data_IF_421807332268
#
_entry.id   IF_421807332268
#
_cell.length_a   1.000
_cell.length_b   1.000
_cell.length_c   1.000
_cell.angle_alpha   90.00
_cell.angle_beta   90.00
_cell.angle_gamma   90.00
#
_symmetry.space_group_name_H-M   'P 1'
#
loop_
_entity.id
_entity.type
_entity.pdbx_description
1 polymer ?
#
# COMPACT_ATOMS: atom_id res chain seq x y z
N UNK A 1 -32.86 -4.61 -27.38
CA UNK A 1 -33.28 -5.91 -26.48
C UNK A 1 -32.43 -6.53 -25.65
N UNK A 2 -31.66 -5.60 -24.39
CA UNK A 2 -30.85 -6.81 -23.82
C UNK A 2 -29.21 -8.01 -24.37
N UNK A 3 -28.27 -7.31 -24.30
CA UNK A 3 -27.04 -7.84 -24.22
C UNK A 3 -26.80 -8.45 -22.37
N UNK A 4 -26.65 -9.42 -22.27
CA UNK A 4 -26.54 -9.56 -21.16
C UNK A 4 -25.05 -9.58 -20.24
N UNK A 5 -24.38 -8.36 -20.04
CA UNK A 5 -22.84 -8.53 -19.86
C UNK A 5 -22.71 -9.47 -18.63
N UNK A 6 -21.64 -9.86 -18.73
CA UNK A 6 -21.31 -11.42 -18.52
C UNK A 6 -20.59 -11.09 -16.68
N UNK A 7 -21.45 -11.70 -15.50
CA UNK A 7 -20.80 -11.64 -14.35
C UNK A 7 -19.28 -11.76 -14.65
N UNK A 8 -18.69 -11.13 -13.99
CA UNK A 8 -16.81 -11.38 -13.91
C UNK A 8 -17.13 -11.72 -12.17
N UNK A 9 -16.86 -13.24 -12.38
CA UNK A 9 -16.63 -13.99 -11.14
C UNK A 9 -15.13 -13.32 -10.44
N UNK A 10 -14.85 -13.51 -9.45
CA UNK A 10 -13.69 -13.97 -8.52
C UNK A 10 -13.07 -14.65 -8.96
N UNK A 11 -11.76 -13.98 -9.47
CA UNK A 11 -10.90 -14.36 -9.99
C UNK A 11 -9.51 -14.90 -9.47
N UNK A 12 -9.63 -16.66 -9.69
CA UNK A 12 -9.17 -17.56 -8.97
C UNK A 12 -7.73 -17.54 -9.61
N UNK A 13 -6.32 -17.99 -8.48
CA UNK A 13 -4.73 -18.40 -8.90
C UNK A 13 -5.04 -18.90 -10.25
N UNK A 14 -3.89 -18.71 -10.50
CA UNK A 14 -3.25 -20.25 -11.31
C UNK A 14 -1.81 -19.50 -11.46
N UNK A 15 -0.78 -20.93 -11.37
CA UNK A 15 0.57 -20.59 -11.06
C UNK A 15 1.08 -21.15 -12.65
N UNK A 16 2.31 -21.06 -13.38
CA UNK A 16 3.45 -21.30 -13.98
C UNK A 16 4.56 -20.14 -13.76
N UNK A 17 6.19 -20.12 -14.13
CA UNK A 17 6.83 -21.76 -14.28
C UNK A 17 8.00 -20.94 -14.73
N UNK A 18 8.95 -21.24 -13.73
CA UNK A 18 11.05 -21.00 -14.36
C UNK A 18 11.09 -20.29 -15.14
N UNK A 19 12.41 -19.48 -14.66
CA UNK A 19 13.94 -19.90 -14.97
C UNK A 19 14.40 -19.23 -15.72
N UNK A 20 15.53 -18.38 -15.29
CA UNK A 20 17.18 -17.83 -15.27
C UNK A 20 17.68 -17.01 -16.60
N UNK A 21 19.40 -16.59 -16.64
CA UNK A 21 19.44 -16.26 -15.47
C UNK A 21 20.90 -15.52 -16.71
N UNK A 22 22.00 -14.88 -15.32
CA UNK A 22 22.97 -13.86 -15.99
C UNK A 22 23.06 -13.19 -16.76
N UNK A 23 23.51 -11.44 -16.75
CA UNK A 23 25.40 -11.75 -16.88
C UNK A 23 25.96 -9.99 -16.25
N UNK A 24 27.19 -10.40 -15.62
CA UNK A 24 27.83 -8.79 -14.97
C UNK A 24 28.96 -8.11 -16.29
N UNK A 25 29.35 -7.25 -15.95
CA UNK A 25 30.15 -6.60 -16.69
C UNK A 25 31.52 -5.04 -15.83
N UNK A 26 32.05 -5.17 -16.15
CA UNK A 26 33.29 -4.07 -15.78
C UNK A 26 33.81 -3.23 -16.61
N UNK A 27 35.22 -2.61 -16.12
CA UNK A 27 35.87 -2.13 -14.99
C UNK A 27 36.76 -0.89 -14.99
N UNK A 28 36.77 -0.56 -14.30
CA UNK A 28 37.85 0.79 -13.63
C UNK A 28 38.25 2.06 -14.80
N UNK A 29 38.29 2.73 -13.64
CA UNK A 29 39.42 3.84 -13.33
C UNK A 29 39.47 4.74 -14.72
N UNK A 30 40.88 5.90 -14.19
CA UNK A 30 40.61 7.18 -12.79
C UNK A 30 41.14 8.34 -13.06
N UNK A 31 41.28 9.33 -12.43
CA UNK A 31 41.86 10.26 -12.28
C UNK A 31 41.63 11.81 -12.38
N UNK A 32 42.38 12.70 -11.45
CA UNK A 32 42.48 13.87 -11.38
C UNK A 32 42.31 15.06 -12.33
N UNK A 33 41.76 16.47 -11.49
CA UNK A 33 42.50 17.53 -11.65
C UNK A 33 41.72 18.47 -10.42
N UNK A 34 42.61 19.36 -9.96
CA UNK A 34 42.94 20.59 -9.01
C UNK A 34 41.77 21.45 -8.80
N UNK A 35 41.14 22.86 -8.28
CA UNK A 35 40.78 23.69 -7.80
C UNK A 35 39.89 24.61 -9.21
N UNK A 36 38.88 24.85 -8.60
CA UNK A 36 38.56 26.23 -8.10
C UNK A 36 37.21 26.37 -7.40
N UNK A 37 37.50 27.02 -6.70
CA UNK A 37 36.18 27.18 -5.88
C UNK A 37 35.76 28.59 -5.89
N UNK A 38 34.23 29.01 -6.83
CA UNK A 38 33.82 29.69 -7.39
C UNK A 38 32.05 30.28 -6.93
N UNK A 39 32.02 30.71 -5.76
CA UNK A 39 30.95 31.33 -4.93
C UNK A 39 30.18 30.96 -5.88
N UNK A 40 28.93 29.99 -6.34
CA UNK A 40 27.61 29.84 -7.06
C UNK A 40 26.87 30.21 -5.93
N UNK A 41 26.30 31.01 -4.83
CA UNK A 41 25.29 31.89 -4.87
C UNK A 41 24.20 30.56 -5.20
N UNK A 42 23.78 29.80 -3.78
CA UNK A 42 22.79 28.48 -3.88
C UNK A 42 21.39 29.26 -4.20
N UNK A 43 21.13 29.63 -5.60
CA UNK A 43 19.90 29.80 -5.24
C UNK A 43 18.83 28.59 -5.17
N UNK A 44 17.97 29.00 -3.96
CA UNK A 44 17.32 27.75 -3.26
C UNK A 44 16.33 27.84 -3.97
N UNK A 45 16.57 26.32 -4.87
CA UNK A 45 15.30 25.85 -5.62
C UNK A 45 14.27 25.36 -4.76
N UNK A 46 13.68 26.53 -4.18
CA UNK A 46 12.21 25.87 -4.02
C UNK A 46 11.57 24.90 -4.36
N UNK A 47 11.78 23.97 -4.37
CA UNK A 47 10.87 22.53 -4.78
C UNK A 47 9.55 23.37 -3.74
N UNK A 48 8.74 24.74 -4.27
CA UNK A 48 6.98 24.15 -4.19
C UNK A 48 6.91 22.72 -4.07
N UNK A 49 6.06 22.55 -3.11
CA UNK A 49 5.32 21.49 -2.89
C UNK A 49 3.96 21.79 -3.30
N UNK A 50 4.32 21.85 -4.93
CA UNK A 50 2.81 22.24 -5.98
C UNK A 50 1.92 21.18 -5.03
N UNK A 51 0.79 21.92 -4.22
CA UNK A 51 -0.50 21.14 -3.47
C UNK A 51 -0.72 20.31 -4.74
N UNK A 52 -0.77 18.52 -4.35
CA UNK A 52 -1.46 17.86 -5.39
C UNK A 52 -2.63 18.57 -6.10
N UNK A 53 -2.36 18.47 -7.30
CA UNK A 53 -3.18 19.20 -7.75
C UNK A 53 -4.64 18.48 -8.19
N UNK A 54 -6.16 18.77 -7.24
CA UNK A 54 -6.72 18.54 -7.11
C UNK A 54 -7.74 18.23 -8.49
N UNK A 55 -7.81 18.88 -9.26
CA UNK A 55 -8.38 18.67 -10.55
C UNK A 55 -8.66 17.40 -11.30
N UNK A 56 -7.91 16.19 -11.02
CA UNK A 56 -7.90 15.04 -10.84
C UNK A 56 -8.87 14.15 -10.45
N UNK A 57 -10.05 14.84 -10.20
CA UNK A 57 -11.46 14.34 -9.56
C UNK A 57 -12.70 14.52 -10.71
N UNK A 58 -12.32 13.51 -11.61
CA UNK A 58 -13.32 13.03 -12.18
C UNK A 58 -14.39 12.32 -11.91
N UNK A 59 -15.80 12.58 -11.14
CA UNK A 59 -17.02 11.77 -10.62
C UNK A 59 -17.22 10.69 -9.83
N UNK A 60 -15.73 10.74 -9.10
CA UNK A 60 -15.51 9.52 -8.22
C UNK A 60 -16.59 9.58 -7.20
N UNK A 61 -17.69 8.60 -6.92
CA UNK A 61 -18.57 8.93 -6.15
C UNK A 61 -17.89 8.63 -4.84
N UNK A 62 -18.69 9.61 -3.99
CA UNK A 62 -18.00 9.99 -2.96
C UNK A 62 -18.81 8.82 -1.56
N UNK A 63 -18.30 8.02 -0.91
CA UNK A 63 -18.22 6.20 -0.35
C UNK A 63 -18.99 7.05 1.23
N UNK A 64 -20.04 6.99 1.33
CA UNK A 64 -20.60 6.61 2.66
C UNK A 64 -20.67 6.04 3.36
N UNK A 65 -20.16 4.66 3.47
CA UNK A 65 -19.82 3.55 4.04
C UNK A 65 -17.96 2.91 3.77
N UNK A 66 -17.62 2.10 4.76
CA UNK A 66 -16.64 1.87 4.38
C UNK A 66 -16.46 0.49 3.57
N UNK A 67 -17.72 0.10 2.82
CA UNK A 67 -17.71 -1.09 2.31
C UNK A 67 -17.68 -0.43 0.86
N UNK A 68 -18.40 0.31 0.47
CA UNK A 68 -18.82 1.87 -0.63
C UNK A 68 -16.98 2.34 -0.65
N UNK A 69 -16.32 2.57 0.10
CA UNK A 69 -14.81 3.14 -0.15
C UNK A 69 -14.05 1.67 -0.51
N UNK A 70 -14.08 0.89 0.51
CA UNK A 70 -13.34 -0.63 -0.44
C UNK A 70 -13.43 -0.44 -2.08
N UNK A 71 -14.95 -0.59 -2.36
CA UNK A 71 -15.30 -0.77 -3.84
C UNK A 71 -14.86 0.07 -4.62
N UNK A 72 -14.86 2.05 -4.61
CA UNK A 72 -14.76 2.67 -5.21
C UNK A 72 -12.58 2.48 -5.42
N UNK A 73 -12.30 2.02 -3.67
CA UNK A 73 -10.80 2.17 -4.40
C UNK A 73 -10.46 1.12 -4.89
N UNK A 74 -10.89 -0.07 -5.36
CA UNK A 74 -10.58 -1.27 -5.93
C UNK A 74 -10.85 -0.63 -8.00
N UNK A 75 -11.77 -0.16 -7.84
CA UNK A 75 -11.96 0.25 -9.40
C UNK A 75 -10.77 1.47 -9.67
N UNK A 76 -10.86 2.47 -8.69
CA UNK A 76 -9.58 3.27 -8.89
C UNK A 76 -7.99 2.79 -9.13
N UNK A 77 -7.57 1.89 -8.28
CA UNK A 77 -6.79 1.03 -8.11
C UNK A 77 -6.45 -0.20 -9.54
N UNK A 78 -7.59 -0.55 -10.20
CA UNK A 78 -7.66 -1.16 -11.40
C UNK A 78 -7.62 -0.21 -12.84
N UNK A 79 -8.08 1.17 -12.56
CA UNK A 79 -7.56 1.66 -13.22
C UNK A 79 -6.29 2.55 -13.39
N UNK A 80 -5.28 2.10 -12.08
CA UNK A 80 -4.23 2.20 -12.57
C UNK A 80 -3.86 4.18 -11.68
N UNK A 81 -4.98 4.10 -10.81
CA UNK A 81 -4.83 5.77 -10.37
C UNK A 81 -4.48 4.84 -8.75
N UNK A 82 -3.23 5.02 -8.36
CA UNK A 82 -2.91 4.70 -7.12
C UNK A 82 -2.79 5.43 -6.02
N UNK A 83 -2.67 6.91 -6.21
CA UNK A 83 -2.84 7.58 -5.36
C UNK A 83 -3.93 7.87 -5.00
N UNK A 84 -4.88 7.95 -6.04
CA UNK A 84 -6.28 8.23 -6.09
C UNK A 84 -6.76 7.37 -5.04
N UNK A 85 -6.31 6.15 -5.54
CA UNK A 85 -7.23 4.91 -4.89
C UNK A 85 -6.71 5.24 -2.74
N UNK A 86 -5.27 4.88 -2.77
CA UNK A 86 -4.54 5.03 -1.59
C UNK A 86 -5.38 5.84 -0.45
N UNK A 87 -6.04 7.08 -1.39
CA UNK A 87 -6.85 8.40 -0.60
C UNK A 87 -8.24 7.47 -0.28
N UNK A 88 -8.85 7.04 -0.92
CA UNK A 88 -10.26 6.08 -0.97
C UNK A 88 -10.35 5.24 0.03
N UNK A 89 -8.98 4.73 0.37
CA UNK A 89 -8.92 3.58 1.32
C UNK A 89 -8.30 3.82 2.44
N UNK A 90 -7.71 5.24 2.56
CA UNK A 90 -7.73 5.70 4.00
C UNK A 90 -8.72 6.18 5.03
N UNK A 91 -9.71 6.80 3.76
CA UNK A 91 -11.12 7.21 4.36
C UNK A 91 -11.53 6.08 4.42
N UNK A 92 -11.69 5.23 4.05
CA UNK A 92 -12.99 3.43 4.31
C UNK A 92 -12.44 3.16 5.58
N UNK A 93 -11.35 3.68 6.19
CA UNK A 93 -10.68 3.25 7.88
C UNK A 93 -11.46 4.53 8.80
N UNK A 94 -12.07 5.40 8.46
CA UNK A 94 -12.96 6.48 9.22
C UNK A 94 -14.49 6.59 9.05
N UNK A 95 -14.79 5.73 7.88
CA UNK A 95 -16.20 5.72 7.43
C UNK A 95 -16.89 4.74 8.29
N UNK A 96 -18.34 4.62 8.52
CA UNK A 96 -19.08 4.14 9.24
C UNK A 96 -19.17 2.64 8.66
N UNK A 97 -18.98 1.37 9.11
CA UNK A 97 -19.08 -0.19 8.54
C UNK A 97 -19.93 -0.85 9.27
N UNK A 98 -19.45 -2.43 8.80
CA UNK A 98 -20.35 -3.69 9.47
C UNK A 98 -20.03 -4.05 10.54
N UNK A 99 -19.09 -3.26 11.48
CA UNK A 99 -18.68 -3.86 12.82
C UNK A 99 -19.60 -3.64 14.36
N UNK A 100 -19.36 -3.63 15.14
CA UNK A 100 -19.49 -3.87 16.37
C UNK A 100 -20.12 -2.21 16.36
N UNK A 101 -21.65 -2.26 17.03
CA UNK A 101 -22.28 -0.65 17.15
C UNK A 101 -22.20 -0.59 18.56
N UNK A 102 -21.30 -0.03 19.09
CA UNK A 102 -20.59 0.37 20.46
C UNK A 102 -21.61 1.25 21.27
N UNK A 103 -22.54 2.35 20.28
CA UNK A 103 -23.21 3.44 21.04
C UNK A 103 -24.73 3.51 20.21
N UNK A 104 -25.62 3.56 20.68
CA UNK A 104 -27.22 3.33 20.29
C UNK A 104 -26.95 4.91 18.56
N UNK A 105 -26.62 6.20 19.42
CA UNK A 105 -26.78 6.96 18.28
C UNK A 105 -25.40 7.14 17.77
N UNK A 106 -24.41 6.08 17.70
CA UNK A 106 -23.12 6.59 16.82
C UNK A 106 -23.68 5.32 16.06
N UNK A 107 -23.00 5.56 13.98
CA UNK A 107 -23.03 4.60 13.68
C UNK A 107 -22.08 3.22 14.01
N UNK A 108 -21.98 2.24 13.59
CA UNK A 108 -21.20 1.11 13.52
C UNK A 108 -19.64 1.25 13.21
N UNK A 109 -18.45 0.42 14.13
CA UNK A 109 -17.53 1.41 13.72
C UNK A 109 -16.86 0.44 12.18
N UNK A 110 -15.80 0.20 11.95
CA UNK A 110 -15.68 -0.74 11.02
C UNK A 110 -15.26 -1.83 11.51
N UNK A 111 -15.62 -3.26 10.55
CA UNK A 111 -15.51 -4.55 10.96
C UNK A 111 -13.75 -5.01 10.68
N UNK A 112 -13.47 -5.82 11.05
CA UNK A 112 -12.15 -6.09 11.12
C UNK A 112 -11.87 -6.49 9.62
N UNK A 113 -12.63 -7.37 9.37
CA UNK A 113 -13.02 -7.68 7.75
C UNK A 113 -12.52 -6.87 6.42
N UNK A 114 -13.08 -5.54 7.00
CA UNK A 114 -13.59 -4.39 6.23
C UNK A 114 -11.94 -3.64 6.76
N UNK A 115 -11.43 -3.62 7.87
CA UNK A 115 -9.98 -3.17 8.28
C UNK A 115 -8.95 -3.71 7.51
N UNK A 116 -9.15 -5.28 7.47
CA UNK A 116 -7.56 -5.79 6.77
C UNK A 116 -8.06 -5.83 5.38
N UNK A 117 -9.23 -5.57 4.44
CA UNK A 117 -9.33 -5.34 2.83
C UNK A 117 -8.36 -3.71 3.19
N UNK A 118 -9.05 -2.99 3.54
CA UNK A 118 -8.24 -1.56 3.29
C UNK A 118 -7.21 -1.20 3.68
N UNK A 119 -6.47 -1.84 4.66
CA UNK A 119 -5.16 -2.37 5.02
C UNK A 119 -4.05 -2.81 4.29
N UNK A 120 -4.42 -3.84 3.40
CA UNK A 120 -3.96 -4.87 2.13
C UNK A 120 -3.66 -3.91 1.45
N UNK A 121 -5.26 -3.43 0.90
CA UNK A 121 -4.84 -2.65 -0.42
C UNK A 121 -4.36 -1.02 -0.33
N UNK A 122 -4.30 -0.70 0.68
CA UNK A 122 -3.44 0.56 1.01
C UNK A 122 -1.45 0.04 0.69
N UNK A 123 -1.24 -0.96 1.49
CA UNK A 123 -0.34 -1.43 1.18
C UNK A 123 0.01 -1.81 0.30
N UNK A 124 -0.47 -2.60 -1.15
CA UNK A 124 -0.74 -2.35 -2.40
C UNK A 124 -0.31 -0.90 -3.17
N UNK A 125 -1.10 -0.42 -2.69
CA UNK A 125 -0.99 1.13 -3.34
C UNK A 125 0.24 1.56 -2.71
N UNK A 126 0.69 1.98 -1.37
CA UNK A 126 1.74 2.39 -1.35
C UNK A 126 3.01 1.76 -1.88
N UNK A 127 3.22 0.37 -1.95
CA UNK A 127 4.13 -0.52 -2.52
C UNK A 127 4.06 -0.38 -4.11
N UNK A 128 3.12 0.09 -5.14
CA UNK A 128 2.88 0.40 -6.42
C UNK A 128 3.64 1.81 -6.32
N UNK A 129 3.60 3.13 -5.17
CA UNK A 129 4.38 4.11 -5.65
C UNK A 129 5.80 4.00 -5.13
N UNK A 130 6.12 2.82 -4.78
CA UNK A 130 7.71 2.77 -4.32
C UNK A 130 7.74 3.05 -2.48
N UNK A 131 6.78 3.35 -2.04
CA UNK A 131 6.60 3.54 -0.53
C UNK A 131 6.87 2.58 -0.13
N UNK A 132 7.59 1.87 0.21
CA UNK A 132 8.38 0.49 0.99
C UNK A 132 7.72 1.03 2.33
N UNK A 133 8.14 1.71 3.22
CA UNK A 133 8.21 2.12 4.84
C UNK A 133 6.59 2.45 4.82
N UNK A 134 5.73 2.66 4.54
CA UNK A 134 4.17 3.47 4.62
C UNK A 134 3.25 1.73 3.99
N UNK A 135 4.23 1.47 2.61
CA UNK A 135 3.73 -0.08 2.64
C UNK A 135 3.72 -1.17 4.07
N UNK A 136 4.92 -1.19 4.64
CA UNK A 136 5.15 -2.53 5.78
C UNK A 136 4.77 -2.04 6.76
N UNK A 137 3.95 -0.44 7.44
CA UNK A 137 3.29 -0.35 8.11
C UNK A 137 1.68 -0.59 7.92
N UNK A 138 1.06 -0.39 6.98
CA UNK A 138 0.23 -0.57 6.19
C UNK A 138 -0.34 -2.37 6.37
N UNK A 139 0.69 -3.00 5.69
CA UNK A 139 0.99 -4.21 6.20
C UNK A 139 1.22 -5.13 7.27
N UNK A 140 1.35 -4.40 8.22
CA UNK A 140 1.36 -4.65 9.47
C UNK A 140 -0.58 -4.21 10.39
N UNK A 141 -0.46 -3.37 10.00
CA UNK A 141 -1.82 -3.35 10.07
C UNK A 141 -2.85 -4.28 9.82
N UNK A 142 -2.66 -4.78 8.61
CA UNK A 142 -3.69 -5.67 8.52
C UNK A 142 -3.57 -7.21 8.89
N UNK A 143 -2.46 -7.35 9.18
CA UNK A 143 -1.83 -8.68 9.68
C UNK A 143 -2.75 -8.59 11.43
N UNK A 144 -2.38 -7.45 11.47
CA UNK A 144 -3.03 -6.51 13.36
C UNK A 144 -4.91 -6.98 13.27
N UNK A 145 -5.38 -6.94 11.83
CA UNK A 145 -6.58 -6.86 12.18
C UNK A 145 -7.34 -8.20 12.03
N UNK A 146 -6.23 -8.99 11.62
CA UNK A 146 -6.40 -10.80 11.43
C UNK A 146 -6.43 -11.24 9.97
N UNK A 147 -5.32 -10.16 9.00
CA UNK A 147 -5.15 -11.00 8.09
C UNK A 147 -4.01 -11.99 8.21
N UNK A 148 -4.35 -13.49 7.38
CA UNK A 148 -3.63 -14.50 7.75
C UNK A 148 -3.11 -15.09 6.32
N UNK A 149 -3.68 -14.40 5.54
CA UNK A 149 -2.68 -14.95 4.34
C UNK A 149 -1.59 -14.80 3.17
N UNK A 150 -0.97 -15.34 4.46
CA UNK A 150 0.99 -15.47 4.35
C UNK A 150 1.30 -15.87 2.68
N UNK A 151 0.76 -17.00 1.66
CA UNK A 151 1.26 -16.93 0.64
C UNK A 151 0.64 -15.76 -0.44
N UNK A 152 -0.07 -15.10 -0.35
CA UNK A 152 -0.80 -14.23 -1.04
C UNK A 152 0.20 -13.38 -0.44
N UNK A 153 0.73 -12.75 0.51
CA UNK A 153 1.46 -11.56 1.25
C UNK A 153 2.85 -12.07 0.47
N UNK A 154 3.27 -12.68 0.17
CA UNK A 154 4.71 -13.60 -0.87
C UNK A 154 4.58 -13.91 -2.33
N UNK A 155 3.53 -13.90 -3.00
CA UNK A 155 3.28 -13.90 -4.50
C UNK A 155 2.50 -12.51 -4.95
N UNK A 156 1.90 -12.14 -4.51
CA UNK A 156 1.27 -10.69 -4.70
C UNK A 156 2.35 -9.60 -5.49
N UNK A 157 2.23 -9.49 -6.85
CA UNK A 157 3.23 -8.60 -7.48
C UNK A 157 2.73 -7.23 -7.31
N UNK A 158 2.16 -6.72 -6.81
CA UNK A 158 1.82 -5.42 -5.71
C UNK A 158 2.22 -5.15 -4.85
N UNK A 159 2.85 -5.79 -4.12
CA UNK A 159 3.92 -6.07 -3.17
C UNK A 159 5.21 -5.76 -3.42
N UNK A 160 5.53 -6.33 -4.63
CA UNK A 160 7.20 -5.99 -4.92
C UNK A 160 8.03 -5.42 -3.90
N UNK A 161 7.81 -3.92 -4.29
CA UNK A 161 8.64 -3.01 -3.13
C UNK A 161 8.46 -3.02 -1.72
N UNK A 162 7.67 -4.06 -1.41
CA UNK A 162 7.47 -4.35 0.15
C UNK A 162 8.15 -5.19 0.37
N UNK A 163 8.23 -6.14 -0.54
CA UNK A 163 8.80 -7.79 -0.36
C UNK A 163 10.20 -7.89 -0.61
N UNK A 164 10.80 -6.77 -1.07
CA UNK A 164 12.26 -7.08 -1.52
C UNK A 164 13.13 -5.89 0.09
N UNK A 165 11.97 -5.76 0.57
CA UNK A 165 12.87 -4.81 1.92
C UNK A 165 12.97 -5.94 2.90
N UNK A 166 14.31 -6.39 3.56
CA UNK A 166 14.44 -7.00 4.61
C UNK A 166 13.46 -6.84 5.78
N UNK A 167 12.66 -5.88 6.50
CA UNK A 167 11.80 -5.54 7.57
C UNK A 167 10.56 -6.45 7.24
N UNK A 168 10.19 -7.00 5.79
CA UNK A 168 9.28 -7.94 5.34
C UNK A 168 9.36 -9.25 6.04
N UNK A 169 10.08 -10.08 5.72
CA UNK A 169 10.43 -11.49 6.44
C UNK A 169 10.20 -11.47 7.94
N UNK A 170 10.75 -10.33 8.55
CA UNK A 170 11.13 -9.82 9.93
C UNK A 170 9.58 -9.41 10.49
N UNK A 171 8.58 -9.29 9.73
CA UNK A 171 7.33 -9.06 9.87
C UNK A 171 6.64 -10.22 9.66
N UNK A 172 6.32 -10.73 8.72
CA UNK A 172 5.57 -11.95 8.64
C UNK A 172 6.30 -12.89 9.19
N UNK A 173 7.28 -13.18 9.58
CA UNK A 173 7.99 -14.14 10.52
C UNK A 173 7.88 -14.10 12.44
N UNK A 174 6.69 -12.90 12.46
CA UNK A 174 6.92 -12.56 13.95
C UNK A 174 5.01 -13.07 13.96
N UNK A 175 3.99 -12.76 13.25
CA UNK A 175 2.75 -13.28 12.97
C UNK A 175 3.12 -14.82 12.90
N UNK A 176 3.64 -15.40 12.06
CA UNK A 176 3.22 -16.38 11.52
C UNK A 176 3.76 -17.59 13.11
N UNK A 177 4.30 -17.27 13.84
CA UNK A 177 4.72 -17.71 15.17
C UNK A 177 3.99 -17.46 16.38
N UNK A 178 3.26 -15.74 16.36
CA UNK A 178 2.22 -15.93 17.32
C UNK A 178 0.73 -15.59 16.98
N UNK A 179 -0.22 -16.04 17.38
CA UNK A 179 -1.46 -15.68 17.75
C UNK A 179 -1.53 -14.34 17.74
N UNK A 180 -1.48 -12.93 17.19
CA UNK A 180 -0.81 -11.78 17.61
C UNK A 180 -1.43 -10.76 18.20
N UNK A 181 -1.87 -10.98 19.21
CA UNK A 181 -2.54 -10.05 20.56
C UNK A 181 -1.50 -8.18 20.87
N UNK A 182 -1.36 -7.17 19.76
CA UNK A 182 -0.87 -6.03 20.61
C UNK A 182 0.35 -6.07 19.94
N UNK A 183 0.70 -5.92 18.97
CA UNK A 183 2.22 -5.35 18.06
C UNK A 183 2.77 -4.27 17.83
N UNK A 184 1.91 -3.67 17.06
CA UNK A 184 1.92 -1.70 16.69
C UNK A 184 3.04 -1.13 16.88
N UNK A 185 2.79 -1.05 18.60
CA UNK A 185 3.78 -0.20 19.67
C UNK A 185 4.76 -0.65 19.62
N UNK A 186 5.67 -1.69 18.98
CA UNK A 186 6.98 -2.33 19.22
C UNK A 186 7.36 -2.58 17.58
N UNK A 187 6.56 -2.58 16.68
CA UNK A 187 7.36 -2.58 15.25
C UNK A 187 7.77 -0.65 14.97
N UNK A 188 7.12 0.32 15.24
CA UNK A 188 7.37 1.28 14.46
C UNK A 188 8.05 2.22 15.46
N UNK A 189 9.08 2.23 16.68
CA UNK A 189 9.94 2.35 17.32
C UNK A 189 11.26 1.83 16.83
N UNK A 190 11.52 0.95 15.44
CA UNK A 190 12.58 0.74 14.68
C UNK A 190 12.28 1.52 13.45
N UNK A 191 11.33 1.93 13.37
CA UNK A 191 11.55 2.90 12.02
C UNK A 191 11.94 4.63 12.28
N UNK A 192 12.60 4.92 13.16
CA UNK A 192 12.74 6.40 13.97
C UNK A 192 14.03 6.16 13.87
N UNK A 193 14.71 6.52 12.73
CA UNK A 193 16.41 6.96 12.51
C UNK A 193 16.16 8.55 11.84
#
# INVERSE_FOLDING_TARGET
>A
MMQTSKSLLVNTYVQHGDGHPFRHFTTARPASNRSRCVSHRSELLKVSAEPADTSIIQDVPEPEDARGAIAVGLELYNAGQYETALGIFEKAMNLPGTGIKQFRDKPPTISNGEKQAALYNIACCQSRLGKTEPGLMALAGALEAGYEDYQQMREDPDLEAVREDKRFEMLIGKFNRSNSNGFFGNFLKGFQL
#
